data_IF_525071423682
#
_entry.id   IF_525071423682
#
_cell.length_a   1.000
_cell.length_b   1.000
_cell.length_c   1.000
_cell.angle_alpha   90.00
_cell.angle_beta   90.00
_cell.angle_gamma   90.00
#
_symmetry.space_group_name_H-M   'P 1'
#
loop_
_entity.id
_entity.type
_entity.pdbx_description
1 polymer ?
#
# COMPACT_ATOMS: atom_id res chain seq x y z
N UNK A 1 -11.84 -71.71 18.89
CA UNK A 1 -12.04 -70.65 18.10
C UNK A 1 -10.72 -70.17 17.00
N UNK A 2 -10.56 -70.58 16.18
CA UNK A 2 -9.73 -69.72 15.19
C UNK A 2 -9.58 -68.75 14.90
N UNK A 3 -8.40 -67.74 14.80
CA UNK A 3 -8.45 -66.65 14.57
C UNK A 3 -8.42 -65.82 12.81
N UNK A 4 -9.85 -64.88 12.88
CA UNK A 4 -9.76 -64.54 11.81
C UNK A 4 -9.45 -63.30 11.04
N UNK A 5 -8.17 -62.86 11.25
CA UNK A 5 -6.91 -61.79 10.93
C UNK A 5 -5.88 -62.18 10.44
N UNK A 6 -5.53 -62.07 9.45
CA UNK A 6 -4.08 -62.33 9.10
C UNK A 6 -3.06 -61.58 9.77
N UNK A 7 -1.98 -62.41 10.82
CA UNK A 7 -1.21 -61.19 11.22
C UNK A 7 0.00 -60.64 10.07
N UNK A 8 -0.18 -59.59 9.81
CA UNK A 8 0.49 -58.73 9.52
C UNK A 8 1.85 -58.59 10.45
N UNK A 9 3.24 -58.48 8.84
CA UNK A 9 4.94 -58.73 9.63
C UNK A 9 5.08 -57.34 9.99
N UNK A 10 5.46 -56.84 11.18
CA UNK A 10 5.88 -55.23 11.29
C UNK A 10 6.80 -55.20 11.16
N UNK A 11 7.87 -56.01 10.27
CA UNK A 11 9.14 -55.79 9.80
C UNK A 11 8.71 -55.15 8.19
N UNK A 12 7.90 -55.43 7.31
CA UNK A 12 7.45 -55.30 6.38
C UNK A 12 7.06 -53.85 6.14
N UNK A 13 6.30 -53.26 7.12
CA UNK A 13 5.44 -51.99 6.84
C UNK A 13 6.98 -51.21 7.32
N UNK A 14 7.76 -51.57 8.40
CA UNK A 14 8.87 -50.33 8.93
C UNK A 14 9.95 -50.53 7.78
N UNK A 15 10.43 -51.11 7.05
CA UNK A 15 10.89 -51.59 5.26
C UNK A 15 10.56 -50.02 4.62
N UNK A 16 9.01 -50.55 4.44
CA UNK A 16 8.39 -49.36 3.55
C UNK A 16 8.64 -48.06 3.60
N UNK A 17 8.30 -47.50 5.15
CA UNK A 17 8.49 -46.26 5.97
C UNK A 17 9.84 -45.83 5.75
N UNK A 18 11.35 -46.45 5.85
CA UNK A 18 12.10 -46.63 6.07
C UNK A 18 12.80 -45.98 4.39
N UNK A 19 11.82 -46.30 3.55
CA UNK A 19 12.61 -46.09 1.96
C UNK A 19 11.95 -45.16 1.32
N UNK A 20 10.58 -44.65 2.35
CA UNK A 20 10.24 -43.39 1.87
C UNK A 20 10.68 -42.54 2.56
N UNK A 21 10.93 -42.44 3.59
CA UNK A 21 11.88 -41.88 4.72
C UNK A 21 13.21 -40.92 4.12
N UNK A 22 13.94 -41.66 3.66
CA UNK A 22 14.92 -42.10 2.68
C UNK A 22 15.06 -41.27 1.35
N UNK A 23 13.96 -41.73 0.57
CA UNK A 23 13.50 -40.88 -0.05
C UNK A 23 13.16 -39.72 0.07
N UNK A 24 12.95 -39.18 0.53
CA UNK A 24 11.92 -37.65 0.86
C UNK A 24 13.41 -37.20 1.56
N UNK A 25 13.97 -37.39 2.12
CA UNK A 25 15.40 -36.38 2.44
C UNK A 25 16.63 -36.81 1.43
N UNK A 26 16.98 -37.64 0.66
CA UNK A 26 17.24 -37.67 -0.53
C UNK A 26 16.82 -36.33 -1.70
N UNK A 27 15.45 -36.18 -1.25
CA UNK A 27 14.87 -35.08 -2.35
C UNK A 27 15.39 -33.66 -1.74
N UNK A 28 15.43 -33.61 -0.78
CA UNK A 28 15.46 -31.97 0.67
C UNK A 28 16.88 -31.85 0.23
N UNK A 29 17.93 -32.89 0.29
CA UNK A 29 19.20 -32.88 -0.06
C UNK A 29 19.81 -32.24 -1.73
N UNK A 30 19.01 -32.39 -2.35
CA UNK A 30 19.19 -32.37 -4.07
C UNK A 30 18.74 -31.06 -4.12
N UNK A 31 17.77 -30.15 -3.56
CA UNK A 31 17.13 -29.43 -3.35
C UNK A 31 18.10 -27.92 -3.29
N UNK A 32 18.86 -27.72 -2.64
CA UNK A 32 19.82 -27.11 -2.08
C UNK A 32 20.16 -26.30 -2.99
N UNK A 33 20.26 -26.10 -4.63
CA UNK A 33 20.10 -25.34 -5.70
C UNK A 33 18.83 -23.98 -5.62
N UNK A 34 18.25 -24.63 -4.62
CA UNK A 34 16.99 -23.68 -4.52
C UNK A 34 17.43 -21.75 -4.04
N UNK A 35 18.61 -21.41 -4.53
CA UNK A 35 18.88 -19.97 -4.30
C UNK A 35 18.02 -19.44 -5.46
N UNK A 36 17.24 -19.86 -6.14
CA UNK A 36 16.13 -19.06 -7.29
C UNK A 36 14.85 -19.08 -6.62
N UNK A 37 14.70 -20.05 -5.42
CA UNK A 37 13.20 -20.28 -4.41
C UNK A 37 13.35 -18.77 -3.35
N UNK A 38 14.44 -18.53 -2.85
CA UNK A 38 14.99 -17.32 -2.08
C UNK A 38 15.23 -16.26 -2.39
N UNK A 39 15.30 -16.13 -4.08
CA UNK A 39 15.38 -15.08 -4.64
C UNK A 39 14.29 -14.48 -5.32
N UNK A 40 13.62 -15.66 -5.22
CA UNK A 40 11.69 -15.15 -5.47
C UNK A 40 11.42 -13.91 -4.32
N UNK A 41 11.65 -14.08 -3.53
CA UNK A 41 10.84 -13.87 -2.00
C UNK A 41 11.76 -12.27 -1.62
N UNK A 42 13.13 -12.15 -2.05
CA UNK A 42 13.85 -10.94 -2.09
C UNK A 42 13.83 -10.00 -2.17
N UNK A 43 12.98 -9.04 -1.99
CA UNK A 43 12.93 -7.32 -2.78
C UNK A 43 14.40 -6.92 -3.21
N UNK A 44 14.83 -6.38 -3.79
CA UNK A 44 15.86 -5.77 -4.11
C UNK A 44 16.05 -4.56 -3.34
N UNK A 45 17.15 -4.64 -2.80
CA UNK A 45 17.71 -3.51 -1.77
C UNK A 45 17.38 -2.26 -2.51
N UNK A 46 17.46 -2.11 -3.50
CA UNK A 46 17.60 -1.04 -4.65
C UNK A 46 15.81 -0.15 -4.56
N UNK A 47 15.59 0.61 -3.73
CA UNK A 47 14.48 1.09 -4.24
C UNK A 47 13.99 2.25 -5.57
N UNK A 48 13.49 1.87 -6.42
CA UNK A 48 13.42 2.39 -7.95
C UNK A 48 13.43 3.93 -7.87
N UNK A 49 12.41 3.97 -6.83
CA UNK A 49 12.02 5.47 -6.59
C UNK A 49 13.33 6.08 -5.79
N UNK A 50 14.18 5.92 -4.97
CA UNK A 50 14.91 6.57 -4.03
C UNK A 50 16.25 6.90 -5.16
N UNK A 51 16.59 6.22 -5.96
CA UNK A 51 17.74 6.56 -6.72
C UNK A 51 17.27 7.63 -7.97
N UNK A 52 15.85 7.65 -8.31
CA UNK A 52 15.36 8.68 -9.19
C UNK A 52 15.30 9.99 -8.41
N UNK A 53 14.66 9.89 -7.21
CA UNK A 53 14.89 11.09 -6.21
C UNK A 53 15.80 12.00 -6.03
N UNK A 54 16.67 10.63 -5.84
CA UNK A 54 18.28 11.15 -5.56
C UNK A 54 19.34 12.12 -6.88
N UNK A 55 18.67 11.56 -7.73
CA UNK A 55 19.53 12.15 -8.98
C UNK A 55 18.63 13.40 -9.12
N UNK A 56 17.76 13.44 -8.66
CA UNK A 56 16.88 14.65 -8.82
C UNK A 56 17.01 15.54 -8.32
N UNK A 57 17.29 15.59 -6.87
CA UNK A 57 17.90 16.93 -5.70
C UNK A 57 18.83 16.62 -6.49
N UNK A 58 20.18 16.01 -6.84
CA UNK A 58 21.63 16.79 -7.15
C UNK A 58 21.58 17.68 -8.56
N UNK A 59 20.66 17.30 -9.56
CA UNK A 59 20.20 18.33 -10.50
C UNK A 59 19.92 19.73 -9.92
N UNK A 60 18.88 19.93 -9.17
CA UNK A 60 18.16 20.61 -8.81
C UNK A 60 19.17 21.45 -7.77
N UNK A 61 19.89 20.98 -7.30
CA UNK A 61 21.16 21.43 -6.25
C UNK A 61 22.06 22.65 -6.82
N UNK A 62 22.46 21.83 -8.04
CA UNK A 62 23.47 22.09 -9.26
C UNK A 62 22.87 23.19 -9.96
N UNK A 63 21.82 22.86 -10.53
CA UNK A 63 20.92 24.10 -11.11
C UNK A 63 20.75 25.57 -9.90
N UNK A 64 20.36 25.75 -9.18
CA UNK A 64 20.20 27.17 -7.89
C UNK A 64 22.10 27.00 -7.53
N UNK A 65 22.34 26.16 -7.62
CA UNK A 65 24.64 26.90 -7.61
C UNK A 65 24.74 27.51 -8.80
N UNK A 66 24.20 27.23 -9.65
CA UNK A 66 24.68 28.35 -11.17
C UNK A 66 23.93 29.27 -11.31
N UNK A 67 22.12 29.30 -10.25
CA UNK A 67 21.60 30.69 -10.62
C UNK A 67 22.02 31.47 -9.20
N UNK A 68 22.71 30.84 -8.01
CA UNK A 68 23.75 31.79 -7.12
C UNK A 68 24.87 32.40 -7.43
N UNK A 69 25.66 32.09 -8.38
CA UNK A 69 26.65 31.89 -9.73
C UNK A 69 26.15 33.27 -10.41
N UNK A 70 25.49 32.99 -10.91
CA UNK A 70 25.05 33.87 -12.40
C UNK A 70 24.65 35.03 -11.41
N UNK A 71 23.47 34.83 -10.32
CA UNK A 71 23.05 36.50 -9.36
C UNK A 71 24.42 37.11 -9.07
N UNK A 72 25.18 36.53 -8.06
CA UNK A 72 26.38 37.09 -7.54
C UNK A 72 27.43 37.47 -8.84
N UNK A 73 27.52 37.19 -10.17
CA UNK A 73 28.28 38.15 -11.06
C UNK A 73 27.21 39.25 -11.48
N UNK A 74 26.00 39.11 -11.69
CA UNK A 74 25.11 40.17 -12.12
C UNK A 74 25.34 41.23 -10.92
N UNK A 75 25.23 40.94 -9.83
CA UNK A 75 25.28 41.84 -8.80
C UNK A 75 26.34 42.48 -8.59
N UNK A 76 27.85 41.82 -9.15
CA UNK A 76 29.16 42.38 -9.33
C UNK A 76 29.01 43.48 -10.30
N UNK A 77 28.30 42.92 -11.62
CA UNK A 77 28.43 44.05 -12.51
C UNK A 77 27.98 45.25 -12.54
N UNK A 78 26.44 44.86 -12.19
CA UNK A 78 25.88 46.15 -11.75
C UNK A 78 26.22 47.46 -10.30
N UNK A 79 27.05 46.87 -9.61
CA UNK A 79 28.08 47.25 -9.19
C UNK A 79 29.41 48.63 -9.69
N UNK A 80 29.80 47.53 -10.72
CA UNK A 80 30.91 47.96 -11.38
C UNK A 80 30.57 49.57 -12.45
N UNK A 81 28.90 48.96 -13.05
CA UNK A 81 28.16 50.30 -13.95
C UNK A 81 28.08 51.11 -13.31
N UNK A 82 27.23 50.92 -11.75
CA UNK A 82 27.00 52.28 -11.13
C UNK A 82 28.24 53.29 -10.34
N UNK A 83 29.39 52.35 -10.09
CA UNK A 83 30.65 53.17 -9.73
C UNK A 83 31.61 54.03 -10.90
N UNK A 84 31.02 53.32 -12.12
CA UNK A 84 32.00 54.16 -13.22
C UNK A 84 30.75 55.58 -14.03
N UNK A 85 29.64 55.47 -13.86
CA UNK A 85 28.89 56.41 -13.58
C UNK A 85 28.69 57.38 -12.46
N UNK A 86 30.07 58.58 -12.83
CA UNK A 86 30.50 59.83 -11.84
C UNK A 86 30.93 60.47 -12.51
N UNK A 87 29.64 61.45 -13.66
CA UNK A 87 29.40 62.71 -14.30
C UNK A 87 28.40 62.76 -14.89
N UNK A 88 27.55 62.79 -14.56
CA UNK A 88 26.40 64.24 -15.10
C UNK A 88 25.09 64.57 -14.22
N UNK A 89 25.25 65.52 -13.36
CA UNK A 89 23.73 66.43 -12.95
C UNK A 89 22.69 65.30 -12.26
N UNK A 90 23.16 65.97 -11.53
CA UNK A 90 21.63 66.06 -10.53
C UNK A 90 20.14 66.76 -10.73
N UNK A 91 19.51 66.53 -10.79
CA UNK A 91 17.99 67.54 -10.06
C UNK A 91 17.46 67.54 -9.70
N UNK A 92 17.27 67.93 -8.41
CA UNK A 92 16.67 68.42 -7.30
C UNK A 92 15.16 68.23 -7.33
N UNK A 93 14.12 67.58 -6.23
CA UNK A 93 13.19 67.61 -5.52
C UNK A 93 12.05 67.70 -6.13
N UNK A 94 10.87 66.66 -5.98
CA UNK A 94 9.58 67.17 -5.53
C UNK A 94 9.01 65.41 -5.28
N UNK A 95 8.49 64.85 -4.05
CA UNK A 95 7.86 65.53 -2.93
C UNK A 95 6.34 64.71 -3.62
N UNK A 96 5.69 63.65 -3.05
CA UNK A 96 4.84 62.90 -3.13
C UNK A 96 4.72 62.08 -1.71
N UNK A 97 4.16 62.39 -1.00
CA UNK A 97 3.78 61.90 0.35
C UNK A 97 2.63 60.94 0.61
N UNK A 98 2.67 59.84 1.07
CA UNK A 98 1.52 58.94 1.09
C UNK A 98 1.81 57.62 2.25
N UNK A 99 0.48 57.08 2.98
CA UNK A 99 1.33 56.02 3.97
C UNK A 99 1.10 54.75 3.91
N UNK A 100 1.65 53.53 4.13
CA UNK A 100 1.60 52.06 4.68
C UNK A 100 0.34 51.74 5.49
N UNK A 101 -0.60 50.49 4.87
CA UNK A 101 -0.80 50.05 6.66
C UNK A 101 -2.10 48.57 5.81
N UNK A 102 -1.72 47.36 6.30
CA UNK A 102 -2.75 46.64 6.71
C UNK A 102 -3.21 45.57 5.84
N UNK A 103 -2.39 44.23 6.25
CA UNK A 103 -2.45 43.14 6.21
C UNK A 103 -3.76 42.19 5.76
N UNK A 104 -3.54 40.50 5.92
CA UNK A 104 -4.26 39.44 4.81
C UNK A 104 -5.60 39.05 5.30
N UNK A 105 -5.81 38.16 4.66
CA UNK A 105 -6.65 37.14 4.35
C UNK A 105 -8.37 37.47 4.16
N UNK A 106 -8.62 36.81 3.00
CA UNK A 106 -10.24 36.07 3.33
C UNK A 106 -10.21 34.78 2.23
N UNK A 107 -9.91 33.44 2.84
CA UNK A 107 -10.72 32.96 1.91
C UNK A 107 -12.17 32.95 1.63
N UNK A 108 -12.44 32.17 0.01
CA UNK A 108 -13.86 32.07 -0.49
C UNK A 108 -14.67 31.56 0.63
N UNK A 109 -16.16 31.68 0.12
CA UNK A 109 -17.19 31.27 1.48
C UNK A 109 -17.94 30.29 0.58
N UNK A 110 -18.17 29.07 1.03
CA UNK A 110 -18.80 27.99 0.60
C UNK A 110 -20.48 28.47 0.86
N UNK A 111 -21.62 28.32 -0.35
CA UNK A 111 -22.87 28.45 -0.47
C UNK A 111 -23.65 27.69 0.07
N UNK A 112 -24.66 28.21 1.29
CA UNK A 112 -25.28 27.77 2.17
C UNK A 112 -26.62 27.26 0.75
N UNK A 113 -26.99 26.17 0.74
CA UNK A 113 -27.98 25.83 0.06
C UNK A 113 -29.25 25.52 1.30
N UNK A 114 -30.45 26.39 1.37
CA UNK A 114 -31.45 26.55 2.37
C UNK A 114 -32.60 25.71 1.84
N UNK A 115 -32.78 24.51 3.33
CA UNK A 115 -34.06 24.00 2.29
C UNK A 115 -33.70 22.04 3.09
N UNK A 116 -33.14 22.09 4.70
CA UNK A 116 -33.51 21.10 5.41
C UNK A 116 -34.54 21.45 6.53
N UNK A 117 -35.85 21.03 7.26
CA UNK A 117 -36.70 21.11 7.92
C UNK A 117 -35.95 20.13 9.59
N UNK A 118 -35.72 21.18 10.21
CA UNK A 118 -35.34 20.66 11.44
C UNK A 118 -36.51 19.77 12.34
N UNK A 119 -35.61 18.19 12.34
CA UNK A 119 -36.80 18.13 13.53
C UNK A 119 -35.94 17.56 14.97
N UNK A 120 -36.14 17.57 16.46
CA UNK A 120 -35.17 17.42 17.56
C UNK A 120 -35.12 16.18 17.89
N UNK A 121 -34.03 15.71 17.24
CA UNK A 121 -33.88 14.36 17.72
C UNK A 121 -32.11 14.46 18.28
N UNK A 122 -31.52 13.60 19.12
CA UNK A 122 -30.93 13.88 20.14
C UNK A 122 -29.34 13.84 19.63
N UNK A 123 -28.64 14.87 19.73
CA UNK A 123 -27.47 15.25 19.11
C UNK A 123 -26.85 14.31 18.65
N UNK A 124 -26.89 14.46 17.50
CA UNK A 124 -25.78 13.55 16.40
C UNK A 124 -24.75 13.69 16.58
N UNK A 125 -23.69 12.53 17.18
CA UNK A 125 -22.58 12.22 16.86
C UNK A 125 -22.16 12.87 15.50
N UNK A 126 -21.27 13.82 15.49
CA UNK A 126 -20.76 14.18 14.17
C UNK A 126 -20.04 13.38 13.73
N UNK A 127 -20.81 12.01 12.70
CA UNK A 127 -19.53 11.01 12.45
C UNK A 127 -19.28 11.63 10.92
N UNK A 128 -17.99 11.54 10.61
CA UNK A 128 -17.46 11.69 9.77
C UNK A 128 -18.06 11.17 8.34
N UNK A 129 -18.34 11.72 7.84
CA UNK A 129 -19.22 11.50 6.29
C UNK A 129 -17.58 11.06 5.10
N UNK A 130 -17.39 9.66 4.72
CA UNK A 130 -15.83 9.31 4.85
C UNK A 130 -17.08 9.06 2.95
N UNK A 131 -15.68 9.50 2.27
CA UNK A 131 -15.95 9.41 0.98
C UNK A 131 -16.55 8.01 0.36
N UNK A 132 -17.32 7.47 -0.03
CA UNK A 132 -17.55 6.04 -0.36
C UNK A 132 -17.09 5.84 -2.14
N UNK A 133 -16.19 4.95 -2.17
CA UNK A 133 -15.87 4.23 -3.32
C UNK A 133 -16.19 2.75 -3.86
N UNK A 134 -17.20 2.69 -4.52
CA UNK A 134 -17.57 1.37 -4.95
C UNK A 134 -16.75 0.72 -5.83
N UNK A 135 -15.81 -0.44 -5.59
CA UNK A 135 -14.85 -0.90 -6.90
C UNK A 135 -15.59 -2.24 -7.06
N UNK A 136 -15.88 -2.35 -7.96
CA UNK A 136 -16.63 -3.54 -9.16
C UNK A 136 -15.76 -4.55 -9.34
N UNK A 137 -16.29 -6.03 -8.82
CA UNK A 137 -15.15 -6.97 -9.00
C UNK A 137 -15.07 -7.68 -10.29
N UNK A 138 -15.59 -7.29 -11.60
CA UNK A 138 -15.60 -7.71 -12.92
C UNK A 138 -14.04 -8.00 -13.28
N UNK A 139 -12.96 -7.74 -12.59
CA UNK A 139 -11.47 -7.96 -12.69
C UNK A 139 -11.36 -9.38 -12.31
N UNK A 140 -11.07 -10.63 -13.14
CA UNK A 140 -9.96 -11.84 -12.32
C UNK A 140 -9.08 -11.51 -12.56
N UNK A 141 -8.44 -11.43 -10.92
CA UNK A 141 -7.44 -10.83 -10.29
C UNK A 141 -6.06 -12.18 -11.54
N UNK A 142 -6.26 -12.08 -12.66
CA UNK A 142 -5.15 -13.05 -13.45
C UNK A 142 -5.50 -14.67 -12.81
N UNK A 143 -6.68 -14.75 -12.22
CA UNK A 143 -6.77 -15.78 -11.94
C UNK A 143 -7.40 -16.97 -12.73
N UNK A 144 -7.36 -18.16 -13.25
CA UNK A 144 -8.22 -18.73 -13.83
C UNK A 144 -10.02 -19.64 -13.62
N UNK A 145 -11.26 -19.82 -14.22
CA UNK A 145 -12.19 -19.92 -14.06
C UNK A 145 -11.99 -21.51 -13.32
N UNK A 146 -11.15 -22.54 -13.76
CA UNK A 146 -10.87 -23.54 -12.79
C UNK A 146 -10.12 -23.01 -11.62
N UNK A 147 -9.39 -22.94 -11.37
CA UNK A 147 -8.74 -21.98 -9.83
C UNK A 147 -9.52 -21.36 -9.07
N UNK A 148 -10.83 -20.59 -9.55
CA UNK A 148 -11.69 -20.76 -8.60
C UNK A 148 -12.48 -21.61 -8.20
N UNK A 149 -13.20 -22.40 -9.58
CA UNK A 149 -14.27 -23.99 -9.31
C UNK A 149 -13.62 -24.92 -7.84
N UNK A 150 -11.80 -24.53 -8.00
CA UNK A 150 -11.62 -26.02 -7.15
C UNK A 150 -11.11 -25.13 -5.79
N UNK A 151 -10.90 -23.65 -5.61
CA UNK A 151 -11.01 -22.51 -4.77
C UNK A 151 -12.23 -23.00 -3.79
N UNK A 152 -13.57 -22.72 -4.25
CA UNK A 152 -14.85 -22.79 -3.73
C UNK A 152 -15.09 -24.22 -3.64
N UNK A 153 -14.96 -25.24 -4.68
CA UNK A 153 -15.05 -26.64 -3.61
C UNK A 153 -14.57 -27.09 -2.48
N UNK A 154 -13.11 -26.46 -2.25
CA UNK A 154 -12.25 -26.73 -1.08
C UNK A 154 -12.57 -25.77 0.23
N UNK A 155 -13.03 -24.62 0.18
CA UNK A 155 -13.53 -23.97 0.71
C UNK A 155 -14.94 -24.52 1.02
N UNK A 156 -15.70 -24.63 0.78
CA UNK A 156 -17.05 -25.53 0.94
C UNK A 156 -16.75 -26.29 1.60
N UNK A 157 -15.68 -27.13 1.69
CA UNK A 157 -15.63 -28.96 2.45
C UNK A 157 -14.65 -28.21 3.86
N UNK A 158 -13.62 -27.40 3.49
CA UNK A 158 -13.32 -26.69 4.66
C UNK A 158 -13.84 -26.10 6.01
N UNK A 159 -15.41 -25.74 5.28
CA UNK A 159 -16.43 -24.81 6.20
C UNK A 159 -17.07 -25.43 6.73
N UNK A 160 -17.65 -26.71 6.11
CA UNK A 160 -18.61 -27.94 6.53
C UNK A 160 -17.30 -29.13 7.23
N UNK A 161 -16.63 -29.05 7.47
CA UNK A 161 -15.47 -29.52 8.49
C UNK A 161 -15.89 -28.46 9.75
N UNK A 162 -15.69 -26.90 9.81
CA UNK A 162 -15.40 -26.50 10.66
C UNK A 162 -16.66 -26.07 11.51
N UNK A 163 -18.17 -26.04 10.41
CA UNK A 163 -19.13 -26.23 11.23
C UNK A 163 -19.75 -27.74 12.19
N UNK A 164 -18.63 -28.54 11.82
CA UNK A 164 -18.85 -29.61 11.97
C UNK A 164 -17.93 -29.97 13.74
N UNK A 165 -16.83 -29.03 13.50
CA UNK A 165 -16.21 -29.09 14.39
C UNK A 165 -15.98 -28.24 15.43
N UNK A 166 -17.26 -27.31 15.14
CA UNK A 166 -17.47 -25.84 16.02
C UNK A 166 -18.91 -26.49 17.07
N UNK A 167 -19.50 -27.07 16.55
CA UNK A 167 -20.89 -28.31 17.26
C UNK A 167 -20.54 -28.93 18.23
N UNK A 168 -19.12 -29.68 17.84
CA UNK A 168 -19.12 -30.54 18.65
C UNK A 168 -18.02 -30.37 20.01
N UNK A 169 -17.18 -28.61 19.71
CA UNK A 169 -16.82 -27.76 20.79
C UNK A 169 -17.74 -26.72 21.55
N UNK A 170 -19.22 -26.79 21.33
CA UNK A 170 -20.26 -26.25 21.72
C UNK A 170 -19.91 -24.77 21.34
N UNK A 171 -19.00 -24.42 19.97
CA UNK A 171 -18.71 -23.18 19.62
C UNK A 171 -20.29 -22.59 18.76
N UNK A 172 -20.17 -21.32 18.56
CA UNK A 172 -21.20 -20.80 17.75
C UNK A 172 -20.36 -20.60 16.28
N UNK A 173 -21.23 -21.78 15.38
CA UNK A 173 -20.82 -21.22 13.84
C UNK A 173 -21.74 -20.03 13.48
N UNK A 174 -20.94 -18.79 12.31
CA UNK A 174 -21.28 -17.83 11.63
C UNK A 174 -22.69 -18.21 11.16
N UNK A 175 -23.67 -17.64 11.61
CA UNK A 175 -25.30 -17.40 10.94
C UNK A 175 -25.11 -17.31 9.65
N UNK A 176 -24.65 -16.53 8.72
CA UNK A 176 -24.40 -16.00 7.74
C UNK A 176 -23.85 -16.96 6.60
N UNK A 177 -22.64 -17.58 7.24
CA UNK A 177 -21.98 -18.58 6.37
C UNK A 177 -22.87 -19.88 6.63
N UNK A 178 -24.06 -20.04 7.80
CA UNK A 178 -24.60 -21.27 7.70
C UNK A 178 -25.96 -21.50 6.59
N UNK A 179 -26.34 -20.41 6.72
CA UNK A 179 -27.59 -19.79 5.33
C UNK A 179 -27.22 -20.83 4.05
N UNK A 180 -25.87 -20.55 3.26
CA UNK A 180 -25.49 -20.83 2.72
C UNK A 180 -24.59 -22.20 2.75
N UNK A 181 -24.32 -22.85 3.76
CA UNK A 181 -24.16 -24.49 3.63
C UNK A 181 -25.45 -25.60 3.93
N UNK A 182 -26.05 -24.93 4.09
CA UNK A 182 -27.79 -26.14 4.83
C UNK A 182 -28.30 -26.44 3.24
N UNK A 183 -27.76 -25.64 2.03
CA UNK A 183 -29.04 -25.82 0.71
C UNK A 183 -28.03 -26.71 -0.40
N UNK A 184 -27.02 -27.53 0.57
CA UNK A 184 -26.48 -28.24 -0.95
C UNK A 184 -26.91 -30.13 0.01
#
# INVERSE_FOLDING_TARGET
>A
MPRQFPKLNMSDLDEHVRLLAEKVFAKVLREEDSKDVMSLFTVPEDCPIGQKEAKERELQKELAEQKSVETAKRKKSFKMIRSQSLSLQMPTQQDWKGPPTASPAMSPATPLVPGATSKPGPAPYAMPEYQRVTISGDYCAGITVEDYEQAAKSLAKALMIREKYARLAYHRFPRTTAQYLAHQ
#
